data_IF_015710943367
#
_entry.id   IF_015710943367
#
_cell.length_a   1.000
_cell.length_b   1.000
_cell.length_c   1.000
_cell.angle_alpha   90.00
_cell.angle_beta   90.00
_cell.angle_gamma   90.00
#
_symmetry.space_group_name_H-M   'P 1'
#
loop_
_entity.id
_entity.type
_entity.pdbx_description
1 polymer ?
#
# COMPACT_ATOMS: atom_id res chain seq x y z
N UNK A 1 -16.05 -9.38 -14.46
CA UNK A 1 -14.11 -9.03 -13.91
C UNK A 1 -14.03 -8.29 -15.36
N UNK A 2 -13.32 -8.46 -16.57
CA UNK A 2 -12.59 -8.00 -17.25
C UNK A 2 -13.00 -6.53 -17.95
N UNK A 3 -14.05 -6.17 -18.06
CA UNK A 3 -15.07 -4.78 -18.42
C UNK A 3 -14.92 -4.06 -16.60
N UNK A 4 -14.98 -4.22 -15.65
CA UNK A 4 -14.78 -3.70 -14.14
C UNK A 4 -13.53 -3.28 -14.79
N UNK A 5 -12.50 -4.03 -14.49
CA UNK A 5 -11.42 -3.97 -14.64
C UNK A 5 -10.56 -3.02 -15.31
N UNK A 6 -10.64 -2.71 -16.72
CA UNK A 6 -10.72 -1.96 -17.96
C UNK A 6 -11.14 -0.42 -17.66
N UNK A 7 -12.59 -0.48 -16.86
CA UNK A 7 -12.98 0.66 -16.33
C UNK A 7 -12.42 1.70 -15.13
N UNK A 8 -12.03 0.75 -14.49
CA UNK A 8 -11.11 1.11 -13.36
C UNK A 8 -9.40 1.60 -13.89
N UNK A 9 -8.66 0.91 -14.70
CA UNK A 9 -7.79 1.16 -15.26
C UNK A 9 -7.83 2.67 -16.38
N UNK A 10 -9.32 3.02 -16.92
CA UNK A 10 -9.21 4.19 -17.32
C UNK A 10 -9.34 4.91 -16.83
N UNK A 11 -10.12 4.89 -15.23
CA UNK A 11 -10.63 5.98 -14.17
C UNK A 11 -9.00 5.91 -13.78
N UNK A 12 -8.59 5.30 -13.23
CA UNK A 12 -6.89 5.55 -12.44
C UNK A 12 -6.07 6.57 -13.88
N UNK A 13 -6.28 6.38 -14.86
CA UNK A 13 -5.39 7.13 -16.07
C UNK A 13 -6.41 8.85 -16.34
N UNK A 14 -7.50 9.21 -16.30
CA UNK A 14 -8.33 9.83 -16.30
C UNK A 14 -7.72 10.76 -15.17
N UNK A 15 -8.10 10.34 -14.03
CA UNK A 15 -7.66 11.31 -12.46
C UNK A 15 -6.11 11.31 -12.45
N UNK A 16 -4.94 10.70 -13.29
CA UNK A 16 -3.94 11.01 -13.36
C UNK A 16 -3.00 10.19 -12.49
N UNK A 17 -3.39 9.08 -11.57
CA UNK A 17 -3.01 8.82 -10.65
C UNK A 17 -2.00 7.71 -11.37
N UNK A 18 -2.11 7.01 -12.21
CA UNK A 18 -1.21 6.13 -13.32
C UNK A 18 -1.39 6.51 -14.79
N UNK A 19 -0.02 6.46 -15.11
CA UNK A 19 -0.07 6.53 -16.51
C UNK A 19 -0.34 5.52 -17.42
N UNK A 20 0.27 4.65 -17.27
CA UNK A 20 -0.21 3.70 -17.77
C UNK A 20 -0.20 2.57 -17.18
N UNK A 21 -1.40 2.42 -16.64
CA UNK A 21 -2.15 0.86 -16.08
C UNK A 21 -2.42 -0.17 -16.89
N UNK A 22 -1.55 -1.19 -15.89
CA UNK A 22 -1.75 -2.33 -16.67
C UNK A 22 -2.85 -3.54 -15.91
N UNK A 23 -3.93 -4.09 -16.59
CA UNK A 23 -4.40 -4.86 -16.12
C UNK A 23 -3.96 -6.77 -16.30
N UNK A 24 -4.08 -7.45 -15.28
CA UNK A 24 -3.44 -8.63 -14.66
C UNK A 24 -4.13 -9.35 -14.00
N UNK A 25 -5.01 -10.33 -14.29
CA UNK A 25 -5.72 -11.37 -13.84
C UNK A 25 -7.69 -10.43 -13.17
N UNK A 26 -6.97 -10.75 -11.62
CA UNK A 26 -7.62 -9.85 -10.72
C UNK A 26 -7.81 -8.38 -10.58
N UNK A 27 -6.93 -7.72 -11.28
CA UNK A 27 -6.24 -6.44 -10.49
C UNK A 27 -6.03 -5.34 -11.42
N UNK A 28 -5.89 -4.09 -11.10
CA UNK A 28 -4.89 -3.39 -12.02
C UNK A 28 -3.83 -2.22 -11.59
N UNK A 29 -2.59 -2.64 -12.08
CA UNK A 29 -1.70 -1.87 -10.99
C UNK A 29 -0.92 -1.17 -12.45
N UNK A 30 0.15 -0.13 -11.62
CA UNK A 30 0.89 0.59 -12.51
C UNK A 30 2.00 1.41 -11.59
N UNK A 31 2.59 2.54 -12.10
CA UNK A 31 3.54 3.46 -11.60
C UNK A 31 2.79 4.59 -11.16
N UNK A 32 3.01 5.05 -9.97
CA UNK A 32 2.26 6.27 -9.63
C UNK A 32 3.38 7.37 -8.69
N UNK A 33 3.40 8.50 -8.61
CA UNK A 33 3.99 9.54 -7.67
C UNK A 33 5.35 9.31 -8.67
N UNK A 34 5.51 10.01 -9.88
CA UNK A 34 6.20 10.25 -10.76
C UNK A 34 6.84 8.74 -11.21
N UNK A 35 6.56 8.04 -11.11
CA UNK A 35 7.07 5.96 -11.27
C UNK A 35 8.15 6.16 -10.09
N UNK A 36 7.56 5.99 -9.04
CA UNK A 36 8.30 6.11 -7.74
C UNK A 36 7.75 4.89 -6.80
N UNK A 37 6.59 4.84 -7.11
CA UNK A 37 5.49 3.84 -6.31
C UNK A 37 4.78 3.00 -7.26
N UNK A 38 4.84 1.86 -6.50
CA UNK A 38 3.84 0.90 -7.78
C UNK A 38 2.22 0.70 -6.99
N UNK A 39 1.74 0.78 -7.78
CA UNK A 39 0.01 1.27 -7.03
C UNK A 39 -0.31 0.11 -7.66
N UNK A 40 -0.95 -1.01 -6.82
CA UNK A 40 -1.93 -2.22 -7.11
C UNK A 40 -3.51 -1.61 -6.75
N UNK A 41 -4.55 -2.14 -7.63
CA UNK A 41 -5.95 -1.88 -6.92
C UNK A 41 -6.71 -3.02 -7.01
N UNK A 42 -6.98 -3.59 -6.29
CA UNK A 42 -7.35 -4.86 -6.34
C UNK A 42 -9.27 -4.99 -5.73
N UNK A 43 -9.80 -5.18 -7.36
CA UNK A 43 -11.63 -4.74 -6.70
C UNK A 43 -12.10 -6.09 -6.34
N UNK A 44 -11.18 -7.14 -5.62
CA UNK A 44 -11.70 -8.40 -5.10
C UNK A 44 -11.62 -8.15 -3.63
N UNK A 45 -12.87 -8.45 -2.43
CA UNK A 45 -12.71 -8.69 -1.85
C UNK A 45 -13.02 -9.79 -1.39
N UNK A 46 -12.23 -11.15 -0.74
CA UNK A 46 -12.46 -12.20 -0.52
C UNK A 46 -13.67 -12.86 0.15
N UNK A 47 -14.30 -11.75 0.48
CA UNK A 47 -15.79 -11.72 1.22
C UNK A 47 -17.05 -10.61 1.09
N UNK A 48 -16.84 -10.52 -0.21
CA UNK A 48 -18.71 -9.46 -0.75
C UNK A 48 -18.99 -9.55 -1.47
N UNK A 49 -19.99 -9.80 -1.28
CA UNK A 49 -21.37 -10.15 -2.68
C UNK A 49 -21.51 -9.22 -3.58
N UNK A 50 -20.96 -8.04 -3.32
CA UNK A 50 -21.23 -7.03 -4.42
C UNK A 50 -19.71 -6.80 -5.00
N UNK A 51 -19.58 -6.32 -6.52
CA UNK A 51 -18.41 -6.10 -7.18
C UNK A 51 -18.27 -4.52 -6.46
N UNK A 52 -16.82 -3.79 -5.99
CA UNK A 52 -16.77 -2.31 -6.03
C UNK A 52 -17.27 -1.71 -6.75
N UNK A 53 -17.58 -0.47 -6.99
CA UNK A 53 -17.71 0.68 -7.85
C UNK A 53 -16.12 0.67 -8.46
N UNK A 54 -15.27 1.22 -9.92
CA UNK A 54 -14.15 1.59 -10.01
C UNK A 54 -14.22 2.82 -9.78
N UNK A 55 -14.78 3.91 -9.66
CA UNK A 55 -14.77 5.02 -8.94
C UNK A 55 -14.83 5.50 -7.42
N UNK A 56 -14.97 4.15 -6.50
CA UNK A 56 -14.71 4.29 -5.38
C UNK A 56 -13.25 3.84 -5.05
N UNK A 57 -12.69 2.74 -5.96
CA UNK A 57 -11.59 1.91 -5.60
C UNK A 57 -10.59 3.38 -5.93
N UNK A 58 -10.80 4.31 -7.20
CA UNK A 58 -9.97 5.54 -7.34
C UNK A 58 -10.36 6.31 -6.80
N UNK A 59 -10.79 6.41 -6.07
CA UNK A 59 -11.35 7.68 -4.97
C UNK A 59 -10.54 7.27 -3.16
N UNK A 60 -10.67 6.00 -3.11
CA UNK A 60 -9.80 5.27 -2.38
C UNK A 60 -7.96 6.01 -2.55
N UNK A 61 -7.32 5.21 -3.42
CA UNK A 61 -6.12 5.72 -4.43
C UNK A 61 -5.35 6.96 -4.25
N UNK A 62 -6.72 7.89 -4.42
CA UNK A 62 -6.57 9.23 -5.03
C UNK A 62 -6.38 9.80 -3.41
N UNK A 63 -6.88 8.99 -2.40
CA UNK A 63 -6.86 9.97 -1.12
C UNK A 63 -5.54 9.31 -0.55
N UNK A 64 -4.85 8.24 -0.69
CA UNK A 64 -3.58 7.87 -0.37
C UNK A 64 -2.48 8.39 -0.89
N UNK A 65 -2.78 8.21 -2.25
CA UNK A 65 -2.07 9.16 -2.57
C UNK A 65 -0.75 10.93 -2.51
N UNK A 66 -2.69 11.48 -2.44
CA UNK A 66 -2.52 13.04 -1.83
C UNK A 66 -2.61 13.25 -0.38
N UNK A 67 -2.35 11.94 0.45
CA UNK A 67 -2.28 12.51 1.21
C UNK A 67 -1.38 13.61 2.24
N UNK A 68 -1.42 14.35 3.07
CA UNK A 68 -0.70 15.61 3.35
C UNK A 68 0.72 15.27 3.61
N UNK A 69 1.92 15.79 3.67
CA UNK A 69 3.21 15.54 4.20
C UNK A 69 3.11 15.37 5.93
N UNK A 70 2.12 16.18 6.06
CA UNK A 70 2.49 16.33 7.41
C UNK A 70 1.30 14.85 8.32
N UNK A 71 0.06 14.56 6.99
CA UNK A 71 -0.77 13.16 8.16
C UNK A 71 0.55 12.33 7.64
N UNK A 72 0.92 11.85 6.62
CA UNK A 72 2.17 10.99 6.50
C UNK A 72 3.14 10.80 7.53
N UNK A 73 3.50 11.96 8.06
CA UNK A 73 4.62 12.30 9.26
C UNK A 73 4.24 11.57 10.71
N UNK A 74 2.40 11.61 10.45
CA UNK A 74 1.71 11.23 11.93
C UNK A 74 1.57 9.86 11.67
N UNK A 75 1.37 9.31 10.53
CA UNK A 75 1.31 7.88 10.09
C UNK A 75 2.63 6.99 10.29
N UNK A 76 3.72 7.67 9.96
CA UNK A 76 4.96 7.00 10.16
C UNK A 76 5.19 7.01 11.44
N UNK A 77 4.91 8.35 11.87
CA UNK A 77 5.48 8.36 13.89
C UNK A 77 4.94 7.01 14.58
N UNK A 78 3.18 6.76 14.17
CA UNK A 78 2.76 5.75 14.67
C UNK A 78 3.05 4.41 14.16
N UNK A 79 3.54 4.06 13.04
CA UNK A 79 4.36 2.40 12.50
C UNK A 79 5.38 2.36 13.25
N UNK A 80 6.21 3.63 13.01
CA UNK A 80 7.05 3.41 14.09
C UNK A 80 7.50 3.05 15.48
N UNK A 81 6.30 3.73 16.54
CA UNK A 81 6.01 3.04 17.36
C UNK A 81 5.52 1.77 17.54
N UNK A 82 4.45 1.27 16.86
CA UNK A 82 4.04 -0.08 16.49
C UNK A 82 5.12 -1.15 16.40
N UNK A 83 6.08 -0.65 15.79
CA UNK A 83 7.04 -1.78 15.73
C UNK A 83 8.20 -1.57 16.65
N UNK A 84 8.10 -0.89 17.64
CA UNK A 84 9.09 -0.46 18.69
C UNK A 84 8.14 -1.61 20.14
N UNK A 85 7.17 -1.13 19.81
CA UNK A 85 6.28 -1.69 20.87
C UNK A 85 6.30 -3.48 20.82
N UNK A 86 6.47 -3.60 19.94
CA UNK A 86 6.70 -5.08 19.25
C UNK A 86 7.48 -5.80 19.98
N UNK A 87 7.54 -7.00 20.97
CA UNK A 87 8.21 -7.60 21.30
C UNK A 87 9.01 -8.92 20.34
N UNK A 88 8.14 -8.97 18.74
CA UNK A 88 8.06 -9.94 18.02
C UNK A 88 9.04 -9.55 16.92
N UNK A 89 9.36 -8.45 17.17
CA UNK A 89 10.30 -7.91 15.77
C UNK A 89 11.86 -8.27 16.40
N UNK A 90 12.93 -8.46 15.94
CA UNK A 90 14.41 -8.32 16.45
C UNK A 90 14.66 -7.00 16.25
N UNK A 91 15.48 -6.64 17.55
CA UNK A 91 15.97 -5.35 17.79
C UNK A 91 16.04 -4.14 16.78
N UNK A 92 15.42 -3.61 16.93
CA UNK A 92 15.62 -1.62 16.09
C UNK A 92 16.82 -1.27 16.24
N UNK A 93 17.96 -1.41 15.45
CA UNK A 93 19.19 -0.65 16.07
C UNK A 93 19.10 0.55 16.42
N UNK A 94 18.66 1.32 15.80
CA UNK A 94 17.93 2.79 16.45
C UNK A 94 16.95 3.37 15.49
N UNK A 95 15.58 3.99 16.43
CA UNK A 95 14.64 4.45 15.98
C UNK A 95 14.68 6.39 15.23
N UNK A 96 15.83 6.50 15.43
CA UNK A 96 15.64 7.97 14.25
C UNK A 96 16.04 7.53 13.17
N UNK A 97 16.63 6.59 13.07
CA UNK A 97 17.18 6.19 11.50
C UNK A 97 16.11 5.27 10.80
N UNK A 98 15.54 4.15 11.59
CA UNK A 98 13.72 3.76 11.14
C UNK A 98 13.07 4.34 10.73
N UNK A 99 12.79 5.87 10.96
CA UNK A 99 11.79 6.51 10.68
C UNK A 99 12.35 7.50 9.06
N UNK A 100 13.77 7.39 9.40
CA UNK A 100 14.31 8.19 7.97
C UNK A 100 14.73 7.06 6.91
N UNK A 101 14.83 6.11 6.81
CA UNK A 101 15.13 4.76 6.75
C UNK A 101 14.06 4.19 5.74
N UNK A 102 12.62 4.02 6.50
CA UNK A 102 11.80 4.04 5.55
C UNK A 102 11.24 4.52 4.02
N UNK A 103 10.86 3.75 3.26
CA UNK A 103 11.17 4.29 2.21
C UNK A 103 9.62 3.45 1.12
N UNK A 104 8.73 4.81 0.95
CA UNK A 104 7.29 3.65 0.32
C UNK A 104 7.59 2.91 -1.31
N UNK A 105 7.73 1.84 -0.91
CA UNK A 105 7.89 1.01 -2.40
C UNK A 105 6.72 0.39 -3.31
N UNK A 106 5.48 0.36 -2.58
CA UNK A 106 3.88 -0.08 -2.86
C UNK A 106 2.81 0.23 -2.15
N UNK A 107 1.76 0.61 -2.63
CA UNK A 107 0.31 0.58 -2.56
C UNK A 107 -0.14 -0.11 -3.11
N UNK A 108 -0.95 -1.01 -1.86
CA UNK A 108 -2.74 -2.09 -2.44
C UNK A 108 -3.56 -1.37 -2.22
N UNK A 109 -5.06 -1.42 -2.97
CA UNK A 109 -5.82 -0.46 -2.21
C UNK A 109 -7.16 -1.52 -3.13
N UNK A 110 -7.72 -2.06 -1.57
CA UNK A 110 -8.63 -2.75 -1.83
C UNK A 110 -9.52 -2.16 -1.18
N UNK A 111 -10.94 -2.63 -1.55
CA UNK A 111 -11.94 -1.88 -0.81
C UNK A 111 -12.51 -1.43 0.18
N UNK A 112 -12.46 -2.13 1.23
CA UNK A 112 -11.98 -1.99 2.87
C UNK A 112 -10.52 -1.50 3.10
N UNK A 113 -9.89 -1.94 2.79
CA UNK A 113 -7.99 -1.65 2.99
C UNK A 113 -7.30 -1.36 2.10
N UNK A 114 -5.81 -0.62 3.23
CA UNK A 114 -4.80 -0.53 1.88
C UNK A 114 -3.90 -0.50 2.68
N UNK A 115 -3.26 -1.73 1.95
CA UNK A 115 -1.59 -1.91 2.21
C UNK A 115 -0.68 -1.33 1.81
N UNK A 116 0.25 -0.89 2.63
CA UNK A 116 1.04 -0.33 2.04
C UNK A 116 2.60 -1.27 2.62
N UNK A 117 3.76 -0.94 2.00
CA UNK A 117 4.78 -1.61 1.82
C UNK A 117 5.70 -0.14 1.63
N UNK A 118 6.52 -0.83 2.48
CA UNK A 118 7.97 0.26 3.07
C UNK A 118 9.26 -0.69 2.94
N UNK A 119 10.02 -0.44 2.22
CA UNK A 119 11.51 -1.18 2.40
C UNK A 119 12.42 0.20 3.41
N UNK A 120 13.18 -0.80 4.46
CA UNK A 120 14.17 0.15 5.09
C UNK A 120 15.54 -0.99 4.97
N UNK A 121 15.68 -0.50 4.29
CA UNK A 121 17.46 -0.98 3.66
C UNK A 121 18.33 -1.22 4.79
N UNK A 122 18.37 -0.45 6.23
CA UNK A 122 19.17 0.11 7.32
C UNK A 122 18.69 -0.75 8.45
N UNK A 123 17.29 -0.76 8.74
CA UNK A 123 17.01 -1.53 9.57
C UNK A 123 15.97 -3.57 9.38
N UNK A 124 16.10 -3.27 8.01
CA UNK A 124 15.36 -4.22 7.87
C UNK A 124 15.87 -4.62 6.17
N UNK A 125 16.96 -4.85 5.82
CA UNK A 125 17.81 -5.20 5.09
C UNK A 125 17.06 -6.45 3.85
N UNK A 126 16.36 -7.24 4.80
CA UNK A 126 15.79 -8.48 3.93
C UNK A 126 14.48 -8.95 4.33
N UNK A 127 13.96 -7.66 4.41
CA UNK A 127 12.34 -7.43 4.88
C UNK A 127 11.81 -6.33 4.95
N UNK A 128 10.55 -6.26 4.51
CA UNK A 128 9.57 -5.42 4.14
C UNK A 128 8.32 -4.81 5.32
N UNK A 129 8.31 -3.50 5.55
CA UNK A 129 7.44 -3.23 6.62
C UNK A 129 6.10 -2.81 6.00
N UNK A 130 5.10 -3.33 6.72
CA UNK A 130 3.87 -3.62 5.77
C UNK A 130 3.25 -2.86 6.41
N UNK A 131 1.76 -2.18 6.13
CA UNK A 131 1.41 -1.08 6.96
C UNK A 131 0.08 -1.46 6.46
N UNK A 132 -1.13 -1.95 7.28
CA UNK A 132 -2.45 -1.71 7.17
C UNK A 132 -3.14 -0.82 7.51
N UNK A 133 -3.67 -0.02 6.65
CA UNK A 133 -4.69 1.01 6.62
C UNK A 133 -6.56 0.84 6.36
N UNK A 134 -6.94 1.11 6.82
CA UNK A 134 -8.82 1.03 6.99
C UNK A 134 -9.25 1.74 5.37
N UNK A 135 -10.70 1.87 5.44
CA UNK A 135 -11.23 2.24 4.11
C UNK A 135 -11.09 3.97 4.85
N UNK A 136 -10.48 4.79 5.60
CA UNK A 136 -10.98 5.82 5.93
C UNK A 136 -9.41 6.24 5.81
N UNK A 137 -8.04 5.89 5.42
CA UNK A 137 -6.89 5.88 6.12
C UNK A 137 -6.38 6.28 6.93
N UNK A 138 -6.90 5.41 8.05
CA UNK A 138 -6.38 5.43 9.34
C UNK A 138 -5.34 4.16 9.81
N UNK A 139 -4.94 4.04 10.55
CA UNK A 139 -3.55 3.07 10.70
C UNK A 139 -4.52 1.63 11.45
N UNK A 140 -4.22 0.97 11.23
CA UNK A 140 -4.66 -0.48 11.42
C UNK A 140 -3.78 -1.37 12.66
N UNK A 141 -2.96 -1.81 11.27
CA UNK A 141 -1.21 -2.69 12.20
C UNK A 141 -0.27 -2.60 11.08
N UNK A 142 0.58 -3.13 11.75
CA UNK A 142 1.83 -3.29 11.44
C UNK A 142 2.60 -4.29 11.30
N UNK A 143 2.92 -5.15 10.08
CA UNK A 143 3.64 -6.17 10.75
C UNK A 143 4.92 -5.82 9.80
N UNK A 144 6.19 -6.56 10.03
CA UNK A 144 7.41 -6.77 9.04
C UNK A 144 7.84 -8.27 8.53
N UNK A 145 7.62 -8.58 7.22
CA UNK A 145 7.68 -9.63 6.46
C UNK A 145 9.12 -10.19 5.54
N UNK A 146 9.94 -10.79 5.70
CA UNK A 146 10.32 -11.32 5.03
C UNK A 146 10.15 -11.17 3.35
N UNK A 147 10.80 -10.72 2.80
CA UNK A 147 10.74 -10.54 1.53
C UNK A 147 10.11 -11.49 0.35
N UNK A 148 10.91 -12.95 0.65
CA UNK A 148 10.32 -14.01 -0.24
C UNK A 148 9.06 -13.70 0.40
N UNK A 149 8.43 -13.70 1.20
CA UNK A 149 6.59 -13.77 1.72
C UNK A 149 6.49 -12.78 1.20
N UNK A 150 6.74 -11.66 1.25
CA UNK A 150 6.12 -10.72 0.56
C UNK A 150 5.84 -10.84 -1.00
N UNK A 151 6.77 -11.10 -1.60
CA UNK A 151 6.88 -11.68 -3.31
C UNK A 151 5.45 -12.94 -3.24
N UNK A 152 5.24 -13.90 -2.33
CA UNK A 152 4.53 -14.66 -2.61
C UNK A 152 3.38 -13.93 -2.67
N UNK A 153 2.63 -13.02 -1.27
CA UNK A 153 1.42 -12.63 -1.46
C UNK A 153 1.23 -11.56 -2.51
N UNK A 154 2.26 -10.98 -2.45
CA UNK A 154 2.16 -9.79 -4.41
C UNK A 154 2.01 -10.48 -5.88
N UNK A 155 2.31 -11.86 -5.70
CA UNK A 155 2.20 -13.08 -6.61
C UNK A 155 0.91 -14.06 -6.73
N UNK A 156 -0.40 -13.80 -5.66
CA UNK A 156 -1.87 -14.46 -5.11
C UNK A 156 -2.42 -13.31 -6.13
#
# INVERSE_FOLDING_TARGET
MTASLTALAEELTRRGLVASPEVEDTFVYGLARDAEVMLNVDPEPEEQEVEPEPAALADLAQRVLSTPTAEWKVLLDRVVSEIEESDELDEVVETAELREDLVLRSVIVFIDAVLLSFDAPKQFPDSSVLVQLDADVAFEAVEVEPDEELVRRLSM
#
